data_IF_812592787924
#
_entry.id   IF_812592787924
#
_cell.length_a   1.000
_cell.length_b   1.000
_cell.length_c   1.000
_cell.angle_alpha   90.00
_cell.angle_beta   90.00
_cell.angle_gamma   90.00
#
_symmetry.space_group_name_H-M   'P 1'
#
loop_
_entity.id
_entity.type
_entity.pdbx_description
1 polymer ?
#
# COMPACT_ATOMS: atom_id res chain seq x y z
N UNK A 1 11.77 -34.21 4.14
CA UNK A 1 11.47 -33.22 4.14
C UNK A 1 10.35 -32.73 4.81
N UNK A 2 10.01 -31.46 5.20
CA UNK A 2 8.97 -31.49 5.20
C UNK A 2 7.85 -30.93 4.11
N UNK A 3 6.50 -31.81 4.29
CA UNK A 3 5.67 -31.31 3.00
C UNK A 3 5.67 -29.87 3.10
N UNK A 4 4.99 -29.25 3.76
CA UNK A 4 4.47 -27.82 3.88
C UNK A 4 5.53 -27.17 3.95
N UNK A 5 7.14 -27.45 4.30
CA UNK A 5 7.74 -26.29 4.29
C UNK A 5 8.05 -26.34 3.00
N UNK A 6 8.19 -27.26 1.84
CA UNK A 6 8.62 -27.16 0.71
C UNK A 6 7.22 -26.64 0.16
N UNK A 7 5.82 -26.87 0.44
CA UNK A 7 5.04 -26.32 -0.36
C UNK A 7 5.23 -24.26 -0.05
N UNK A 8 5.68 -24.05 0.70
CA UNK A 8 5.69 -22.71 1.03
C UNK A 8 6.85 -22.12 0.45
N UNK A 9 8.40 -22.99 0.70
CA UNK A 9 9.22 -22.79 -0.26
C UNK A 9 9.40 -22.42 -1.86
N UNK A 10 8.39 -23.17 -2.49
CA UNK A 10 7.53 -23.42 -3.92
C UNK A 10 7.25 -22.54 -4.39
N UNK A 11 5.86 -21.81 -3.60
CA UNK A 11 5.43 -20.57 -3.77
C UNK A 11 6.41 -19.71 -3.64
N UNK A 12 7.05 -18.85 -2.85
CA UNK A 12 7.27 -18.37 -2.79
C UNK A 12 8.89 -18.12 -3.72
N UNK A 13 9.25 -19.30 -4.41
CA UNK A 13 10.02 -19.56 -5.83
C UNK A 13 9.44 -18.99 -6.69
N UNK A 14 7.77 -19.48 -6.59
CA UNK A 14 7.16 -18.74 -8.05
C UNK A 14 6.84 -17.23 -7.92
N UNK A 15 6.46 -16.54 -6.75
CA UNK A 15 5.74 -16.08 -6.31
C UNK A 15 6.66 -14.48 -7.17
N UNK A 16 8.26 -14.96 -6.39
CA UNK A 16 9.59 -14.26 -6.34
C UNK A 16 9.94 -14.27 -8.00
N UNK A 17 9.78 -15.11 -8.84
CA UNK A 17 10.44 -15.73 -9.87
C UNK A 17 12.04 -16.16 -10.06
N UNK A 18 12.13 -16.34 -8.12
CA UNK A 18 13.58 -16.48 -8.51
C UNK A 18 13.95 -17.33 -7.00
N UNK A 19 14.99 -18.19 -7.39
CA UNK A 19 15.16 -19.39 -5.92
C UNK A 19 16.28 -18.01 -5.10
N UNK A 20 17.32 -17.21 -5.56
CA UNK A 20 17.73 -16.53 -4.79
C UNK A 20 16.84 -15.80 -3.97
N UNK A 21 15.63 -14.88 -4.00
CA UNK A 21 14.96 -14.34 -3.61
C UNK A 21 13.96 -14.78 -2.75
N UNK A 22 13.63 -16.72 -2.88
CA UNK A 22 13.27 -17.31 -2.36
C UNK A 22 14.01 -17.94 -1.19
N UNK A 23 15.22 -18.07 -1.11
CA UNK A 23 16.56 -18.45 -0.44
C UNK A 23 16.80 -17.70 0.67
N UNK A 24 16.50 -15.81 0.18
CA UNK A 24 16.75 -15.19 1.23
C UNK A 24 15.61 -14.84 2.14
N UNK A 25 14.13 -14.98 1.91
CA UNK A 25 13.06 -15.03 2.82
C UNK A 25 12.88 -16.29 3.57
N UNK A 26 13.86 -17.37 3.05
CA UNK A 26 13.29 -18.29 4.09
C UNK A 26 14.65 -18.87 4.98
N UNK A 27 15.67 -18.63 4.63
CA UNK A 27 17.38 -17.92 5.25
C UNK A 27 17.78 -19.53 4.82
N UNK A 28 17.90 -19.56 3.74
CA UNK A 28 17.78 -21.03 3.24
C UNK A 28 19.10 -20.30 2.27
N UNK A 29 19.79 -21.95 1.55
CA UNK A 29 20.47 -21.40 0.42
C UNK A 29 19.27 -21.89 -0.57
N UNK A 30 20.12 -20.86 -1.98
CA UNK A 30 19.36 -21.25 -3.30
C UNK A 30 19.23 -22.76 -3.68
N UNK A 31 20.37 -23.72 -3.16
CA UNK A 31 20.38 -25.04 -3.60
C UNK A 31 19.16 -25.83 -2.58
N UNK A 32 18.94 -25.35 -1.52
CA UNK A 32 17.74 -26.05 -0.62
C UNK A 32 16.38 -25.65 -1.05
N UNK A 33 16.48 -24.13 -1.71
CA UNK A 33 15.30 -24.12 -2.27
C UNK A 33 15.08 -25.24 -3.64
N UNK A 34 15.69 -25.22 -4.44
CA UNK A 34 15.88 -26.35 -5.53
C UNK A 34 15.37 -27.54 -5.01
N UNK A 35 16.34 -27.78 -3.95
CA UNK A 35 16.03 -29.21 -3.01
C UNK A 35 14.89 -29.53 -3.08
N UNK A 36 13.44 -28.37 -2.03
CA UNK A 36 12.39 -28.45 -1.68
C UNK A 36 11.87 -28.64 -3.06
N UNK A 37 11.85 -28.20 -4.19
CA UNK A 37 11.43 -27.89 -5.40
C UNK A 37 10.93 -29.70 -6.20
N UNK A 38 12.55 -30.11 -6.36
CA UNK A 38 12.85 -31.28 -6.83
C UNK A 38 12.05 -32.54 -5.83
N UNK A 39 11.88 -32.51 -4.94
CA UNK A 39 10.98 -33.03 -3.75
C UNK A 39 9.77 -33.38 -3.89
N UNK A 40 9.23 -32.21 -4.03
CA UNK A 40 7.46 -32.09 -4.58
C UNK A 40 7.45 -32.53 -6.12
N UNK A 41 7.99 -32.36 -6.93
CA UNK A 41 8.31 -32.90 -8.15
C UNK A 41 8.61 -34.34 -8.02
N UNK A 42 9.06 -34.96 -7.44
CA UNK A 42 9.21 -36.26 -7.19
C UNK A 42 8.02 -36.91 -6.62
N UNK A 43 7.69 -36.64 -5.51
CA UNK A 43 6.09 -36.94 -4.72
C UNK A 43 5.37 -36.85 -5.98
N UNK A 44 4.76 -35.87 -6.79
CA UNK A 44 4.03 -35.99 -7.71
C UNK A 44 4.08 -36.36 -9.11
N UNK A 45 5.53 -37.04 -8.65
CA UNK A 45 5.84 -37.44 -10.43
C UNK A 45 6.11 -36.52 -12.15
N UNK A 46 5.54 -35.37 -11.68
CA UNK A 46 6.09 -34.68 -12.69
C UNK A 46 6.57 -33.20 -12.35
N UNK A 47 7.23 -32.96 -13.04
CA UNK A 47 7.96 -31.19 -13.39
C UNK A 47 6.89 -30.51 -13.11
N UNK A 48 7.32 -29.66 -12.04
CA UNK A 48 6.59 -28.23 -11.85
C UNK A 48 7.32 -26.97 -12.19
N UNK A 49 8.52 -27.10 -12.41
CA UNK A 49 8.90 -25.77 -13.05
C UNK A 49 10.02 -26.45 -14.44
N UNK A 50 10.23 -26.12 -15.74
CA UNK A 50 10.75 -25.73 -17.10
C UNK A 50 11.83 -25.21 -16.88
N UNK A 51 13.07 -25.84 -16.64
CA UNK A 51 14.80 -25.25 -16.58
C UNK A 51 15.12 -24.97 -18.63
N UNK A 52 15.26 -23.24 -18.57
CA UNK A 52 16.14 -23.18 -19.43
C UNK A 52 17.65 -22.20 -18.60
N UNK A 53 18.41 -22.41 -19.68
CA UNK A 53 19.46 -21.78 -19.26
C UNK A 53 19.31 -20.58 -18.42
N UNK A 54 18.52 -19.69 -19.53
CA UNK A 54 18.24 -18.76 -18.71
C UNK A 54 17.04 -17.61 -18.49
N UNK A 55 16.08 -18.56 -18.10
CA UNK A 55 14.48 -18.66 -17.70
C UNK A 55 13.94 -19.52 -16.52
N UNK A 56 13.63 -19.60 -15.27
CA UNK A 56 12.40 -20.53 -14.85
C UNK A 56 11.25 -20.36 -15.13
N UNK A 57 10.24 -20.81 -15.71
CA UNK A 57 8.84 -20.81 -16.33
C UNK A 57 8.13 -22.14 -15.59
N UNK A 58 7.13 -21.82 -14.89
CA UNK A 58 5.92 -23.24 -14.82
C UNK A 58 5.62 -24.02 -15.87
N UNK A 59 5.27 -24.85 -15.46
CA UNK A 59 4.83 -26.05 -16.19
C UNK A 59 3.40 -25.73 -16.26
N UNK A 60 2.29 -26.43 -16.52
CA UNK A 60 0.67 -26.40 -16.81
C UNK A 60 0.53 -26.99 -15.39
N UNK A 61 1.20 -28.10 -15.13
CA UNK A 61 0.77 -29.09 -13.81
C UNK A 61 1.54 -28.33 -12.61
N UNK A 62 2.50 -28.06 -12.84
CA UNK A 62 3.05 -26.42 -11.77
C UNK A 62 2.39 -25.47 -11.39
N UNK A 63 1.86 -24.72 -12.38
CA UNK A 63 0.80 -23.42 -12.29
C UNK A 63 -0.64 -23.79 -11.43
N UNK A 64 -1.36 -25.03 -11.89
CA UNK A 64 -2.12 -25.49 -10.94
C UNK A 64 -1.54 -25.94 -9.70
N UNK A 65 -0.21 -26.58 -9.65
CA UNK A 65 -0.24 -27.32 -8.47
C UNK A 65 0.64 -25.97 -7.30
N UNK A 66 0.66 -24.97 -8.10
CA UNK A 66 0.97 -23.47 -6.90
C UNK A 66 -0.11 -23.03 -6.21
N UNK A 67 -1.07 -23.15 -7.29
CA UNK A 67 -2.63 -22.32 -6.86
C UNK A 67 -3.29 -23.33 -5.92
N UNK A 68 -3.08 -24.75 -5.64
CA UNK A 68 -3.49 -25.64 -4.66
C UNK A 68 -2.75 -25.34 -3.43
N UNK A 69 -1.65 -25.23 -3.81
CA UNK A 69 -0.38 -25.08 -2.46
C UNK A 69 -0.86 -23.38 -1.89
N UNK A 70 -1.32 -22.73 -2.73
CA UNK A 70 -1.82 -21.50 -1.76
C UNK A 70 -2.87 -21.43 -0.91
N UNK A 71 -4.02 -21.87 -1.50
CA UNK A 71 -4.88 -22.45 -1.11
C UNK A 71 -4.93 -23.28 0.02
N UNK A 72 -3.99 -24.85 0.39
CA UNK A 72 -3.86 -25.50 1.52
C UNK A 72 -3.04 -24.49 2.62
N UNK A 73 -1.97 -23.39 2.10
CA UNK A 73 -1.13 -22.69 3.33
C UNK A 73 -2.54 -21.73 3.68
N UNK A 74 -3.13 -21.18 3.32
CA UNK A 74 -4.16 -20.20 3.34
C UNK A 74 -5.25 -20.69 4.29
N UNK A 75 -5.87 -22.24 3.97
CA UNK A 75 -6.35 -23.29 5.07
C UNK A 75 -5.56 -23.02 6.65
N UNK A 76 -4.35 -23.88 6.33
CA UNK A 76 -3.37 -23.77 7.45
C UNK A 76 -3.63 -22.39 8.43
N UNK A 77 -3.32 -21.19 7.62
CA UNK A 77 -2.84 -20.10 8.45
C UNK A 77 -5.14 -20.13 9.05
N UNK A 78 -5.77 -20.17 8.50
CA UNK A 78 -6.77 -20.08 8.95
C UNK A 78 -7.44 -21.01 10.04
N UNK A 79 -7.13 -22.57 10.16
CA UNK A 79 -6.77 -23.28 11.07
C UNK A 79 -5.94 -22.74 12.74
N UNK A 80 -4.67 -22.26 12.50
CA UNK A 80 -3.98 -21.45 13.50
C UNK A 80 -4.71 -20.39 13.66
N UNK A 81 -5.09 -19.53 12.86
CA UNK A 81 -6.06 -18.34 13.37
C UNK A 81 -7.18 -18.66 14.45
N UNK A 82 -7.83 -19.39 13.50
CA UNK A 82 -8.80 -20.25 14.74
C UNK A 82 -8.78 -20.87 16.42
N UNK A 83 -7.64 -21.19 16.41
CA UNK A 83 -6.73 -21.73 17.40
C UNK A 83 -6.27 -20.37 18.09
N UNK A 84 -6.06 -19.40 17.76
CA UNK A 84 -5.88 -17.76 18.40
C UNK A 84 -7.03 -17.18 19.22
N UNK A 85 -8.09 -17.48 18.13
CA UNK A 85 -9.22 -16.29 18.52
C UNK A 85 -9.66 -17.21 19.76
N UNK A 86 -9.62 -18.60 19.98
CA UNK A 86 -10.07 -19.14 21.28
C UNK A 86 -9.14 -19.30 22.16
N UNK A 87 -7.52 -18.32 22.59
CA UNK A 87 -7.06 -17.40 23.40
C UNK A 87 -7.15 -16.06 23.71
N UNK A 88 -7.91 -15.53 23.37
CA UNK A 88 -8.66 -13.96 23.54
C UNK A 88 -6.90 -13.38 23.43
N UNK A 89 -5.87 -13.38 23.30
CA UNK A 89 -4.76 -12.14 23.58
C UNK A 89 -4.40 -12.03 22.31
N UNK A 90 -4.70 -10.74 21.91
CA UNK A 90 -3.74 -10.44 20.47
C UNK A 90 -2.46 -10.63 19.90
N UNK A 91 -1.95 -11.46 19.37
CA UNK A 91 -0.51 -11.59 18.91
C UNK A 91 -0.28 -12.57 17.78
N UNK A 92 1.47 -12.36 17.39
CA UNK A 92 1.53 -13.01 16.00
C UNK A 92 1.90 -11.83 14.86
N UNK A 93 1.95 -11.93 13.82
CA UNK A 93 2.41 -10.92 12.72
C UNK A 93 0.92 -10.51 12.04
N UNK A 94 0.75 -8.90 12.27
CA UNK A 94 0.09 -8.34 11.23
C UNK A 94 0.06 -7.66 9.89
N UNK A 95 -0.04 -7.84 9.04
CA UNK A 95 0.34 -7.93 7.59
C UNK A 95 -0.83 -6.49 7.14
N UNK A 96 -0.33 -5.29 7.30
CA UNK A 96 -0.78 -3.91 7.12
C UNK A 96 -0.56 -3.41 5.54
N UNK A 97 -1.22 -3.39 4.59
CA UNK A 97 -0.59 -1.84 3.38
C UNK A 97 -1.55 -0.92 3.61
N UNK A 98 -0.70 0.28 2.99
CA UNK A 98 -1.44 1.39 3.01
C UNK A 98 -0.49 2.37 2.25
N UNK A 99 -1.39 3.22 1.82
CA UNK A 99 -0.86 4.44 0.81
C UNK A 99 0.36 5.10 1.70
N UNK A 100 1.04 5.05 0.98
CA UNK A 100 2.90 5.84 1.18
C UNK A 100 2.57 6.97 2.31
N UNK A 101 1.91 7.79 1.64
CA UNK A 101 1.70 9.07 2.28
C UNK A 101 1.33 9.47 3.80
N UNK A 102 -0.15 8.62 3.66
CA UNK A 102 -0.91 8.28 5.35
C UNK A 102 0.36 7.23 6.00
N UNK A 103 1.02 6.50 5.15
CA UNK A 103 1.32 5.39 6.00
C UNK A 103 2.81 6.10 6.70
N UNK A 104 3.77 7.25 6.22
CA UNK A 104 4.84 7.98 6.83
C UNK A 104 4.21 8.57 7.80
N UNK A 105 3.38 9.37 7.39
CA UNK A 105 3.09 10.82 8.59
C UNK A 105 1.89 10.07 9.46
N UNK A 106 1.22 9.31 9.30
CA UNK A 106 -0.01 8.66 10.40
C UNK A 106 0.42 7.74 11.07
N UNK A 107 0.43 6.31 9.89
CA UNK A 107 0.24 5.32 10.52
C UNK A 107 1.20 5.01 11.34
N UNK A 108 2.41 5.39 11.08
CA UNK A 108 3.49 4.34 11.22
C UNK A 108 3.44 5.14 12.99
N UNK A 109 3.29 6.52 13.41
CA UNK A 109 3.71 7.16 14.33
C UNK A 109 2.65 6.46 15.24
N UNK A 110 1.24 6.26 14.57
CA UNK A 110 -0.32 5.30 15.64
C UNK A 110 0.67 3.76 15.64
N UNK A 111 1.08 3.28 15.08
CA UNK A 111 1.23 1.41 15.06
C UNK A 111 2.65 1.71 16.21
N UNK A 112 3.33 2.49 16.47
CA UNK A 112 4.17 2.56 17.99
C UNK A 112 3.82 2.81 18.94
N UNK A 113 2.45 3.42 19.15
CA UNK A 113 1.36 3.28 20.23
C UNK A 113 0.45 2.31 20.38
N UNK A 114 0.67 1.55 19.05
CA UNK A 114 -0.06 0.13 19.12
C UNK A 114 0.76 -1.25 19.65
N UNK A 115 1.88 -0.85 19.40
CA UNK A 115 2.98 -1.99 19.41
C UNK A 115 3.21 -2.37 20.94
N UNK A 116 2.99 -1.02 21.71
CA UNK A 116 3.61 -0.53 22.75
C UNK A 116 2.12 -1.15 23.93
N UNK A 117 0.96 -0.81 23.34
CA UNK A 117 -0.10 -1.82 24.09
C UNK A 117 -0.15 -3.40 23.80
N UNK A 118 -0.10 -4.09 22.46
CA UNK A 118 -0.01 -5.31 22.32
C UNK A 118 1.13 -5.76 22.32
N UNK A 119 2.44 -6.01 22.87
CA UNK A 119 3.45 -6.50 23.32
C UNK A 119 3.93 -7.77 22.45
N UNK A 120 2.68 -8.52 22.07
CA UNK A 120 2.95 -9.84 21.79
C UNK A 120 2.36 -9.69 20.26
N UNK A 121 1.86 -8.68 19.64
CA UNK A 121 2.27 -8.45 18.06
C UNK A 121 3.15 -7.53 17.43
N UNK A 122 3.46 -8.23 16.32
CA UNK A 122 4.29 -7.48 15.29
C UNK A 122 3.61 -7.39 14.18
N UNK A 123 3.72 -5.80 13.51
CA UNK A 123 3.33 -5.51 12.47
C UNK A 123 4.43 -5.60 10.55
N UNK A 124 4.11 -5.82 10.11
CA UNK A 124 4.45 -5.65 8.59
C UNK A 124 3.97 -4.86 7.52
N UNK A 125 4.45 -3.93 7.90
CA UNK A 125 3.77 -2.79 7.14
C UNK A 125 4.35 -2.42 5.85
N UNK A 126 3.56 -2.80 4.73
CA UNK A 126 4.04 -2.54 3.26
C UNK A 126 3.23 -1.33 2.65
N UNK A 127 3.99 0.16 2.41
CA UNK A 127 3.43 0.94 1.73
C UNK A 127 3.69 1.39 0.09
N UNK A 128 2.70 1.58 -0.03
CA UNK A 128 2.94 1.87 -2.04
C UNK A 128 1.33 1.98 -2.14
N UNK A 129 0.96 2.96 -3.38
CA UNK A 129 0.17 3.18 -3.85
C UNK A 129 -0.58 2.82 -5.29
N UNK A 130 0.12 1.55 -5.43
CA UNK A 130 -0.52 0.66 -6.43
C UNK A 130 -2.03 -0.27 -5.61
N UNK A 131 -2.81 -0.52 -6.66
CA UNK A 131 -4.02 -1.44 -6.02
C UNK A 131 -3.43 -2.51 -6.26
N UNK A 132 -4.06 -3.36 -5.13
CA UNK A 132 -3.47 -4.77 -4.66
C UNK A 132 -4.35 -5.45 -4.30
N UNK A 133 -4.18 -6.83 -4.71
CA UNK A 133 -5.56 -7.36 -4.26
C UNK A 133 -4.52 -8.54 -2.82
N UNK A 134 -5.84 -8.13 -1.55
CA UNK A 134 -5.25 -8.12 -0.54
C UNK A 134 -5.33 -9.70 -0.23
N UNK A 135 -6.09 -10.22 -1.05
CA UNK A 135 -6.42 -11.96 -0.56
C UNK A 135 -5.39 -12.71 -1.09
N UNK A 136 -4.66 -12.29 -2.62
CA UNK A 136 -3.54 -13.25 -3.07
C UNK A 136 -2.16 -12.59 -2.26
N UNK A 137 -2.01 -11.05 -1.84
CA UNK A 137 -1.18 -10.58 -1.28
C UNK A 137 -0.56 -11.15 -0.12
N UNK A 138 -1.98 -11.63 0.73
CA UNK A 138 -2.28 -12.27 2.30
C UNK A 138 -1.56 -10.96 2.75
N UNK A 139 -2.14 -9.87 2.54
CA UNK A 139 -2.79 -8.87 3.82
C UNK A 139 -3.60 -8.93 4.53
N UNK A 140 -3.59 -8.90 5.76
CA UNK A 140 -4.81 -8.78 6.72
C UNK A 140 -5.75 -8.12 6.79
N UNK A 141 -5.09 -6.46 6.71
CA UNK A 141 -5.66 -5.05 6.79
C UNK A 141 -4.77 -4.19 5.56
N UNK A 142 -6.11 -3.27 5.32
CA UNK A 142 -5.56 -2.44 4.31
C UNK A 142 -5.95 -0.78 4.80
N UNK A 143 -5.13 0.65 3.99
CA UNK A 143 -6.11 1.44 4.26
C UNK A 143 -6.03 2.02 2.68
N UNK A 144 -7.42 2.23 2.64
CA UNK A 144 -7.60 2.85 1.25
C UNK A 144 -8.02 4.05 1.23
N UNK A 145 -7.89 5.15 0.34
CA UNK A 145 -8.20 6.45 -0.20
C UNK A 145 -9.15 6.44 -1.37
N UNK A 146 -10.41 6.75 -1.51
CA UNK A 146 -11.35 7.22 -2.80
C UNK A 146 -12.21 6.26 -2.78
N UNK A 147 -13.34 6.31 -3.36
CA UNK A 147 -14.42 5.11 -3.54
C UNK A 147 -13.78 3.91 -3.83
N UNK A 148 -14.75 3.01 -3.25
CA UNK A 148 -14.28 1.37 -3.33
C UNK A 148 -15.13 1.33 -4.19
N UNK A 149 -14.20 0.11 -5.21
CA UNK A 149 -15.19 -1.05 -5.90
C UNK A 149 -15.92 -1.86 -5.70
N UNK A 150 -16.90 -2.91 -6.06
CA UNK A 150 -17.43 -3.53 -5.37
C UNK A 150 -16.81 -4.78 -4.91
N UNK A 151 -16.44 -5.46 -3.60
CA UNK A 151 -15.44 -6.16 -3.61
C UNK A 151 -15.94 -7.33 -2.25
N UNK A 152 -15.48 -8.55 -2.03
CA UNK A 152 -15.70 -9.10 -0.64
C UNK A 152 -15.04 -8.85 0.54
N UNK A 153 -14.78 -7.83 0.71
CA UNK A 153 -13.60 -7.04 1.87
C UNK A 153 -14.84 -6.56 2.67
N UNK A 154 -14.60 -6.10 3.50
CA UNK A 154 -14.98 -5.39 5.03
C UNK A 154 -14.90 -4.29 4.82
N UNK A 155 -15.14 -2.84 4.76
CA UNK A 155 -14.96 -1.69 4.34
C UNK A 155 -15.28 -0.94 6.26
N UNK A 156 -14.76 -0.30 6.63
CA UNK A 156 -14.51 0.55 8.04
C UNK A 156 -14.52 2.00 7.50
N UNK A 157 -15.24 2.84 7.32
CA UNK A 157 -14.71 4.74 6.99
C UNK A 157 -14.07 5.17 8.17
N UNK A 158 -12.52 5.34 8.18
CA UNK A 158 -12.19 6.03 9.39
C UNK A 158 -12.10 7.73 9.17
N UNK A 159 -12.39 8.37 7.73
CA UNK A 159 -12.49 9.65 7.76
C UNK A 159 -11.81 10.44 6.50
N UNK A 160 -12.70 11.72 6.52
CA UNK A 160 -12.04 12.64 5.41
C UNK A 160 -10.36 12.63 4.86
N UNK A 161 -9.88 11.98 3.51
CA UNK A 161 -8.72 12.61 3.07
C UNK A 161 -8.89 13.84 2.55
N UNK A 162 -8.40 14.76 2.92
CA UNK A 162 -7.89 16.16 2.09
C UNK A 162 -6.59 16.15 1.42
N UNK A 163 -6.61 17.10 0.39
CA UNK A 163 -5.41 17.87 -0.50
C UNK A 163 -5.57 18.96 0.17
N UNK A 164 -4.07 19.61 0.09
CA UNK A 164 -4.23 21.06 -0.49
C UNK A 164 -3.49 21.57 -1.47
N UNK A 165 -3.21 22.72 -1.77
CA UNK A 165 -2.53 23.01 -2.96
C UNK A 165 -1.55 24.10 -2.73
N UNK A 166 0.05 24.47 -2.71
CA UNK A 166 0.64 25.06 -1.94
C UNK A 166 2.60 25.48 -2.63
N UNK A 167 2.67 26.47 -3.01
CA UNK A 167 4.01 26.84 -3.23
C UNK A 167 4.78 27.11 -1.89
N UNK A 168 6.49 27.34 -2.24
CA UNK A 168 7.12 27.71 -1.72
C UNK A 168 7.19 29.38 -1.68
N UNK A 169 7.44 30.41 -0.52
CA UNK A 169 7.43 31.40 -0.31
C UNK A 169 8.13 32.29 -1.78
N UNK A 170 9.21 31.65 -2.32
CA UNK A 170 10.20 32.09 -3.48
C UNK A 170 9.62 31.64 -4.24
N UNK A 171 9.05 30.68 -4.60
CA UNK A 171 7.95 30.42 -6.43
C UNK A 171 6.98 31.11 -5.97
N UNK A 172 6.24 31.74 -5.01
CA UNK A 172 5.12 32.68 -5.46
C UNK A 172 5.82 34.04 -5.45
N UNK A 173 6.99 34.67 -5.31
CA UNK A 173 6.94 35.86 -4.79
C UNK A 173 7.62 35.80 -6.68
N UNK A 174 8.53 34.87 -6.80
CA UNK A 174 8.64 34.90 -8.59
C UNK A 174 7.97 34.86 -9.69
N UNK A 175 6.63 33.91 -9.25
CA UNK A 175 5.80 33.62 -10.40
C UNK A 175 4.29 34.14 -9.98
N UNK A 176 3.89 35.33 -8.81
CA UNK A 176 2.78 35.26 -8.35
C UNK A 176 2.05 34.52 -7.41
N UNK A 177 0.84 34.92 -6.97
CA UNK A 177 0.22 33.78 -5.73
C UNK A 177 -1.02 33.84 -6.92
N UNK A 178 -1.59 32.15 -7.33
CA UNK A 178 -2.71 32.32 -7.65
C UNK A 178 -3.82 32.91 -7.14
N UNK A 179 -5.19 33.07 -7.34
CA UNK A 179 -6.29 33.58 -6.85
C UNK A 179 -7.48 32.90 -7.09
N UNK A 180 -7.65 32.81 -8.68
CA UNK A 180 -8.71 31.83 -9.38
C UNK A 180 -7.35 30.55 -9.90
N UNK A 181 -8.40 29.47 -10.37
CA UNK A 181 -8.11 28.54 -11.17
C UNK A 181 -7.44 28.60 -12.39
N UNK A 182 -7.94 29.55 -12.94
CA UNK A 182 -7.25 29.68 -14.38
C UNK A 182 -6.56 29.95 -14.53
N UNK A 183 -5.56 30.71 -12.71
CA UNK A 183 -4.28 30.84 -12.67
C UNK A 183 -3.39 30.15 -12.80
N UNK A 184 -3.15 29.22 -13.00
CA UNK A 184 -3.10 27.96 -12.52
C UNK A 184 -2.48 27.31 -13.99
N UNK A 185 -3.04 28.16 -15.30
CA UNK A 185 -2.22 28.21 -16.51
C UNK A 185 -0.76 28.48 -16.83
N UNK A 186 -0.31 29.65 -15.85
CA UNK A 186 0.53 30.24 -15.99
C UNK A 186 1.80 29.53 -14.88
N UNK A 187 1.15 29.30 -14.08
CA UNK A 187 2.46 27.84 -13.21
C UNK A 187 2.89 26.62 -13.33
N UNK A 188 4.04 26.50 -12.96
CA UNK A 188 4.17 24.55 -12.78
C UNK A 188 3.39 23.80 -12.17
N UNK A 189 2.65 23.31 -12.37
CA UNK A 189 1.72 22.40 -11.58
C UNK A 189 2.40 20.99 -11.07
N UNK A 190 3.16 20.68 -10.16
CA UNK A 190 3.60 19.42 -9.82
C UNK A 190 2.92 18.11 -10.24
N UNK A 191 3.12 16.88 -11.05
CA UNK A 191 2.11 15.88 -11.44
C UNK A 191 2.16 14.52 -10.61
N UNK A 192 1.34 14.26 -9.67
CA UNK A 192 1.92 12.43 -8.94
C UNK A 192 1.39 11.47 -10.52
N UNK A 193 1.89 10.93 -10.53
CA UNK A 193 1.59 10.38 -11.86
C UNK A 193 0.81 8.80 -11.22
N UNK A 194 0.48 8.99 -9.51
CA UNK A 194 -0.67 7.68 -9.06
C UNK A 194 -1.73 8.42 -9.59
N UNK A 195 -2.03 9.23 -9.92
CA UNK A 195 -3.89 9.90 -9.97
C UNK A 195 -4.10 9.69 -11.28
N UNK A 196 -5.42 8.75 -11.85
CA UNK A 196 -5.71 8.59 -13.02
C UNK A 196 -6.01 10.13 -13.54
N UNK A 197 -5.62 10.27 -14.65
CA UNK A 197 -6.42 11.68 -15.95
C UNK A 197 -7.67 12.34 -15.52
N UNK A 198 -8.28 12.28 -15.04
CA UNK A 198 -9.33 12.85 -14.83
C UNK A 198 -9.37 13.19 -13.30
N UNK A 199 -8.55 12.60 -12.44
CA UNK A 199 -8.47 13.06 -10.91
C UNK A 199 -7.53 14.34 -11.00
N UNK A 200 -6.43 14.32 -12.46
CA UNK A 200 -5.57 15.19 -12.13
C UNK A 200 -5.87 16.78 -11.84
N UNK A 201 -4.96 17.59 -10.95
CA UNK A 201 -5.90 18.86 -10.72
C UNK A 201 -7.55 19.21 -10.84
N UNK A 202 -8.17 18.40 -10.12
CA UNK A 202 -9.42 18.62 -10.69
C UNK A 202 -9.77 19.57 -9.38
N UNK A 203 -10.17 20.61 -9.72
CA UNK A 203 -10.64 21.71 -8.29
C UNK A 203 -12.41 22.06 -8.15
N UNK A 204 -12.44 22.48 -7.17
CA UNK A 204 -13.88 22.68 -6.81
C UNK A 204 -14.67 23.67 -7.84
N UNK A 205 -15.66 23.36 -8.45
CA UNK A 205 -16.23 24.25 -9.78
C UNK A 205 -16.09 23.88 -10.90
N UNK A 206 -14.70 23.16 -10.95
CA UNK A 206 -14.04 22.90 -12.64
C UNK A 206 -14.23 21.15 -13.39
N UNK A 207 -14.91 21.32 -14.10
CA UNK A 207 -15.43 20.20 -14.88
C UNK A 207 -14.45 19.23 -15.16
N UNK A 208 -13.16 19.57 -15.69
CA UNK A 208 -12.25 18.70 -15.90
C UNK A 208 -10.42 20.11 -16.00
N UNK A 209 -9.27 19.71 -15.89
CA UNK A 209 -8.22 20.26 -15.47
C UNK A 209 -7.79 20.77 -16.80
N UNK A 210 -7.97 20.84 -17.83
CA UNK A 210 -8.09 21.85 -19.14
C UNK A 210 -7.02 23.11 -19.04
N UNK A 211 -7.36 23.82 -18.07
CA UNK A 211 -6.34 25.39 -18.03
C UNK A 211 -4.65 24.38 -17.28
N UNK A 212 -5.05 23.48 -16.61
CA UNK A 212 -3.90 22.93 -16.16
C UNK A 212 -2.60 22.54 -16.99
N UNK A 213 -1.49 23.19 -17.14
CA UNK A 213 -0.24 22.60 -18.21
C UNK A 213 -0.06 21.27 -17.76
N UNK A 214 0.49 20.83 -19.04
CA UNK A 214 1.31 19.17 -18.43
C UNK A 214 2.80 19.57 -17.72
N UNK A 215 3.14 18.91 -16.44
CA UNK A 215 3.81 19.27 -16.03
C UNK A 215 4.76 18.85 -16.48
N UNK A 216 6.02 19.15 -16.51
CA UNK A 216 7.63 19.09 -16.75
C UNK A 216 8.16 17.85 -15.17
N UNK A 217 7.32 17.95 -14.53
CA UNK A 217 8.14 17.00 -12.66
C UNK A 217 6.70 16.23 -13.14
N UNK A 218 6.60 14.65 -12.96
CA UNK A 218 5.84 13.93 -12.70
C UNK A 218 6.87 12.40 -11.99
N UNK A 219 5.56 12.38 -10.63
CA UNK A 219 6.64 11.40 -9.93
C UNK A 219 5.11 10.40 -9.35
N UNK A 220 5.50 9.36 -8.80
CA UNK A 220 4.74 8.33 -8.38
C UNK A 220 5.22 8.33 -6.15
N UNK A 221 5.84 9.32 -6.31
CA UNK A 221 6.34 9.86 -4.75
C UNK A 221 5.71 10.89 -4.56
N UNK A 222 4.86 10.88 -3.33
CA UNK A 222 4.67 12.58 -2.96
C UNK A 222 5.40 13.38 -2.13
N UNK A 223 6.61 13.06 -1.61
CA UNK A 223 7.69 13.61 -0.87
C UNK A 223 8.62 13.72 -2.14
N UNK A 224 8.70 13.08 -3.14
CA UNK A 224 9.73 13.97 -4.10
C UNK A 224 9.28 14.89 -4.36
N UNK A 225 8.10 15.12 -5.02
CA UNK A 225 7.14 16.20 -5.39
C UNK A 225 7.36 17.66 -4.22
N UNK A 226 7.33 17.21 -3.15
CA UNK A 226 7.52 17.76 -2.06
C UNK A 226 8.67 18.33 -1.59
N UNK A 227 9.68 17.92 -2.19
CA UNK A 227 11.05 18.15 -2.70
C UNK A 227 11.28 19.51 -2.87
N UNK A 228 10.46 19.02 -4.50
CA UNK A 228 10.97 19.54 -5.86
C UNK A 228 9.99 21.25 -5.77
N UNK A 229 8.92 20.93 -4.91
CA UNK A 229 7.91 22.27 -4.18
C UNK A 229 8.58 23.15 -3.42
N UNK A 230 9.35 22.80 -2.46
CA UNK A 230 10.23 23.32 -1.62
C UNK A 230 11.54 24.27 -2.18
N UNK A 231 12.27 23.42 -3.29
CA UNK A 231 12.78 23.90 -3.60
C UNK A 231 12.20 25.04 -4.67
N UNK A 232 11.15 25.81 -4.68
CA UNK A 232 10.77 26.55 -5.66
C UNK A 232 10.93 26.11 -7.23
N UNK A 233 10.29 24.86 -7.14
CA UNK A 233 10.10 24.45 -8.60
C UNK A 233 8.37 24.67 -9.51
N UNK A 234 7.53 24.77 -8.44
CA UNK A 234 6.29 24.80 -8.57
C UNK A 234 5.21 24.77 -7.58
N UNK A 235 3.92 24.46 -8.09
CA UNK A 235 3.07 24.29 -6.92
C UNK A 235 2.80 22.52 -6.98
N UNK A 236 2.41 22.31 -5.92
CA UNK A 236 2.22 21.20 -5.09
C UNK A 236 0.85 20.65 -4.67
N UNK A 237 -0.53 20.13 -4.97
CA UNK A 237 -1.56 19.53 -5.08
C UNK A 237 -1.14 17.92 -4.09
N UNK A 238 -1.19 18.24 -3.06
CA UNK A 238 -1.38 17.05 -2.32
C UNK A 238 -1.75 16.80 -0.69
N UNK A 239 -1.46 15.79 0.04
CA UNK A 239 -2.65 15.46 1.00
C UNK A 239 -2.38 16.65 2.15
N UNK A 240 -3.15 16.87 3.07
CA UNK A 240 -2.75 17.95 3.46
C UNK A 240 -1.71 17.63 4.99
N UNK A 241 -1.67 15.76 5.07
CA UNK A 241 -0.84 15.33 6.13
C UNK A 241 0.65 15.35 5.71
N UNK A 242 0.74 15.44 4.59
CA UNK A 242 2.17 14.88 3.92
C UNK A 242 2.86 16.63 4.16
N UNK A 243 2.30 17.83 3.62
CA UNK A 243 2.56 19.05 3.57
C UNK A 243 2.37 20.17 5.00
N UNK A 244 1.55 19.48 5.90
CA UNK A 244 1.30 20.33 7.54
C UNK A 244 2.70 20.93 8.48
N UNK A 245 3.50 19.68 8.14
CA UNK A 245 4.84 20.58 8.98
C UNK A 245 5.39 21.86 8.28
N UNK A 246 5.76 21.43 7.04
CA UNK A 246 6.07 22.58 6.32
C UNK A 246 5.35 24.08 5.49
N UNK A 247 3.91 23.68 6.08
CA UNK A 247 2.97 24.57 6.13
C UNK A 247 3.15 25.39 7.32
N UNK A 248 3.08 24.76 8.47
CA UNK A 248 3.44 25.18 9.79
C UNK A 248 4.34 25.72 10.11
N UNK A 249 6.05 25.43 9.20
CA UNK A 249 7.02 26.22 9.77
C UNK A 249 6.79 27.23 8.52
N UNK A 250 6.44 28.14 7.91
CA UNK A 250 6.31 28.84 6.99
C UNK A 250 7.06 28.46 5.03
N UNK A 251 7.42 27.05 4.70
CA UNK A 251 8.19 26.43 3.94
C UNK A 251 7.42 26.49 2.83
N UNK A 252 6.45 26.29 2.64
CA UNK A 252 4.93 26.26 1.63
C UNK A 252 4.06 26.74 2.27
N UNK A 253 3.18 27.61 1.18
CA UNK A 253 2.21 28.56 1.51
C UNK A 253 1.37 27.81 0.76
N UNK A 254 -0.18 28.03 1.54
CA UNK A 254 -1.65 27.29 0.97
C UNK A 254 -1.89 28.44 0.25
N UNK A 255 -2.61 28.23 -0.85
CA UNK A 255 -3.18 28.90 -2.49
C UNK A 255 -4.28 28.01 -3.06
N UNK A 256 -5.03 28.72 -3.11
CA UNK A 256 -6.67 27.94 -3.66
C UNK A 256 -7.62 27.72 -2.91
N UNK A 257 -7.30 27.78 -1.30
CA UNK A 257 -8.02 27.55 -0.71
C UNK A 257 -9.56 27.54 -0.67
N UNK A 258 -9.76 28.19 -1.58
CA UNK A 258 -11.62 27.97 -1.74
C UNK A 258 -11.99 27.05 -2.96
N UNK A 259 -11.07 26.81 -3.75
CA UNK A 259 -11.34 25.83 -4.65
C UNK A 259 -10.96 24.25 -4.60
N UNK A 260 -10.30 23.74 -3.67
CA UNK A 260 -9.90 22.34 -3.21
C UNK A 260 -10.69 21.81 -3.10
N UNK A 261 -10.69 20.70 -3.89
CA UNK A 261 -11.49 19.12 -4.19
C UNK A 261 -12.16 18.73 -3.00
N UNK A 262 -13.41 18.25 -2.82
CA UNK A 262 -14.13 17.21 -1.90
C UNK A 262 -13.30 16.62 -1.34
N UNK A 263 -12.40 16.28 0.02
CA UNK A 263 -12.54 15.56 0.79
C UNK A 263 -12.23 14.11 -0.05
N UNK A 264 -11.77 12.88 -0.14
CA UNK A 264 -11.80 11.18 -0.51
C UNK A 264 -11.72 10.99 0.87
N UNK A 265 -12.83 10.13 0.64
CA UNK A 265 -13.44 9.07 1.51
C UNK A 265 -12.17 7.85 2.12
N UNK A 266 -11.74 7.75 3.62
CA UNK A 266 -10.72 6.72 3.45
C UNK A 266 -11.25 5.63 4.44
N UNK A 267 -10.96 4.77 4.29
CA UNK A 267 -11.40 3.16 4.82
C UNK A 267 -10.60 2.15 5.29
N UNK A 268 -10.78 1.43 6.23
CA UNK A 268 -9.60 0.49 6.52
C UNK A 268 -10.68 -0.90 6.16
N UNK A 269 -10.16 -1.81 5.08
CA UNK A 269 -10.27 -2.91 4.61
C UNK A 269 -9.41 -4.18 4.71
N UNK A 270 -10.68 -5.08 5.36
CA UNK A 270 -10.43 -6.10 5.88
C UNK A 270 -11.30 -7.60 4.58
N UNK A 271 -10.60 -8.75 4.88
CA UNK A 271 -11.48 -9.80 4.35
C UNK A 271 -12.34 -10.06 5.05
N UNK A 272 -13.30 -10.43 4.86
CA UNK A 272 -14.77 -11.05 5.55
C UNK A 272 -14.59 -12.35 5.84
N UNK A 273 -13.80 -12.22 7.20
CA UNK A 273 -13.53 -13.86 7.51
C UNK A 273 -14.64 -13.99 8.98
N UNK A 274 -15.18 -15.50 9.23
CA UNK A 274 -16.32 -16.08 9.92
C UNK A 274 -16.15 -15.44 11.54
N UNK A 275 -14.46 -15.22 11.94
CA UNK A 275 -14.32 -14.78 12.76
C UNK A 275 -12.75 -14.01 12.99
N UNK A 276 -12.77 -12.74 12.75
CA UNK A 276 -11.74 -12.06 12.82
C UNK A 276 -10.65 -12.38 14.36
N UNK A 277 -9.47 -12.30 13.76
CA UNK A 277 -8.37 -12.76 14.67
C UNK A 277 -8.46 -11.77 15.86
N UNK A 278 -8.06 -12.18 17.23
CA UNK A 278 -7.53 -10.75 17.88
C UNK A 278 -6.87 -9.72 17.69
N UNK A 279 -5.50 -10.51 17.07
CA UNK A 279 -4.60 -9.03 16.57
C UNK A 279 -5.36 -8.41 15.38
N UNK A 280 -6.04 -8.74 14.74
CA UNK A 280 -7.29 -8.06 13.57
C UNK A 280 -8.09 -6.95 14.52
N UNK A 281 -9.12 -7.52 15.12
CA UNK A 281 -9.81 -6.74 15.67
C UNK A 281 -9.50 -5.98 16.33
N UNK A 282 -8.55 -6.15 17.79
CA UNK A 282 -7.54 -5.19 18.31
C UNK A 282 -7.16 -3.78 17.57
N UNK A 283 -6.59 -4.38 15.93
CA UNK A 283 -6.02 -3.16 15.29
C UNK A 283 -7.15 -2.31 14.58
N UNK A 284 -8.29 -2.89 14.51
CA UNK A 284 -9.18 -1.77 13.90
C UNK A 284 -9.93 -0.91 14.92
N UNK A 285 -10.14 -1.27 16.27
CA UNK A 285 -10.39 -0.88 17.11
C UNK A 285 -10.08 0.35 17.53
N UNK A 286 -8.56 0.06 17.82
CA UNK A 286 -7.35 0.78 18.07
C UNK A 286 -7.22 1.78 16.84
N UNK A 287 -7.79 1.51 15.59
CA UNK A 287 -7.77 2.35 14.43
C UNK A 287 -9.12 3.13 14.20
N UNK A 288 -10.47 2.88 14.70
CA UNK A 288 -11.17 3.78 14.41
C UNK A 288 -11.55 4.34 15.56
N UNK A 289 -10.48 4.26 16.87
CA UNK A 289 -10.39 4.86 17.92
C UNK A 289 -9.66 6.51 17.91
N UNK A 290 -8.71 6.37 17.02
CA UNK A 290 -7.77 7.38 17.03
C UNK A 290 -8.48 8.43 15.58
N UNK A 291 -9.69 7.82 15.07
CA UNK A 291 -10.37 8.68 13.83
C UNK A 291 -11.72 9.40 14.07
N UNK A 292 -12.39 8.72 15.14
CA UNK A 292 -13.57 9.53 16.04
C UNK A 292 -13.79 11.31 16.62
#
# INVERSE_FOLDING_TARGET
MDKLRSMEVFVAAVDSGSFTAAAERFGISAVMVGKHVRELEQRLGAALLTRTTRRQSLTEIGRHYAEQCRAILAQIDAAERGAETLRGAPRGVLKVSCAVSFGMDWLAPMIADYLEQYPEVSIDLNLNDRMIDMVEEGFDVAVRIGTLEDSSLVARPLGPYGVVICGSPEYLARRGVPKVPADLAQHECLEFSGWVPAARWRLKGEKDARNVPLSRLRANNSYALKQAALAGFGLLMQAEVVLAQDIAAGRLVRVLDDYLPTPRPMHLLYPRARQPTPKLTSFIDFMLSRFQ
#
